data_IF_922191431409
#
_entry.id   IF_922191431409
#
_cell.length_a   1.000
_cell.length_b   1.000
_cell.length_c   1.000
_cell.angle_alpha   90.00
_cell.angle_beta   90.00
_cell.angle_gamma   90.00
#
_symmetry.space_group_name_H-M   'P 1'
#
loop_
_entity.id
_entity.type
_entity.pdbx_description
1 polymer ?
#
# COMPACT_ATOMS: atom_id res chain seq x y z
N UNK A 1 23.84 -26.66 -26.97
CA UNK A 1 23.25 -25.26 -26.93
C UNK A 1 21.76 -24.70 -26.92
N UNK A 2 22.10 -23.91 -25.90
CA UNK A 2 20.84 -23.46 -25.21
C UNK A 2 20.08 -22.77 -26.42
N UNK A 3 19.03 -22.78 -26.78
CA UNK A 3 17.64 -22.35 -27.61
C UNK A 3 18.28 -20.85 -26.77
N UNK A 4 18.28 -20.23 -28.09
CA UNK A 4 18.00 -18.93 -27.78
C UNK A 4 16.50 -19.14 -27.23
N UNK A 5 16.36 -18.93 -25.74
CA UNK A 5 15.15 -18.61 -25.38
C UNK A 5 15.04 -16.92 -25.67
N UNK A 6 13.30 -17.33 -25.92
CA UNK A 6 12.51 -16.40 -26.47
C UNK A 6 13.04 -15.22 -25.24
N UNK A 7 13.48 -13.97 -25.79
CA UNK A 7 13.26 -12.87 -25.15
C UNK A 7 12.03 -12.17 -24.86
N UNK A 8 10.71 -12.22 -25.21
CA UNK A 8 9.49 -11.97 -25.60
C UNK A 8 8.78 -12.21 -25.25
N UNK A 9 8.70 -13.22 -24.13
CA UNK A 9 7.32 -13.96 -23.40
C UNK A 9 7.48 -13.01 -22.34
N UNK A 10 6.39 -12.21 -22.28
CA UNK A 10 5.73 -11.63 -20.69
C UNK A 10 5.69 -12.08 -19.32
N UNK A 11 5.40 -11.42 -18.40
CA UNK A 11 5.91 -12.07 -16.96
C UNK A 11 4.24 -12.46 -17.06
N UNK A 12 3.58 -12.43 -17.74
CA UNK A 12 1.62 -13.07 -17.66
C UNK A 12 2.03 -14.61 -18.05
N UNK A 13 2.84 -14.98 -19.52
CA UNK A 13 3.30 -16.15 -19.48
C UNK A 13 3.80 -17.43 -19.00
N UNK A 14 4.90 -16.40 -18.20
CA UNK A 14 5.38 -17.01 -16.74
C UNK A 14 4.48 -17.60 -15.36
N UNK A 15 3.88 -17.23 -15.10
CA UNK A 15 3.23 -16.83 -14.30
C UNK A 15 2.17 -17.76 -13.69
N UNK A 16 2.19 -18.87 -13.41
CA UNK A 16 0.68 -19.85 -13.22
C UNK A 16 -0.35 -18.94 -12.19
N UNK A 17 -0.57 -18.31 -11.57
CA UNK A 17 -1.43 -17.24 -11.19
C UNK A 17 -2.54 -16.76 -12.44
N UNK A 18 -3.60 -16.65 -11.60
CA UNK A 18 -4.08 -15.35 -12.60
C UNK A 18 -4.25 -14.16 -11.76
N UNK A 19 -3.88 -13.16 -13.05
CA UNK A 19 -3.65 -11.54 -12.62
C UNK A 19 -4.84 -10.98 -12.44
N UNK A 20 -5.13 -10.24 -12.07
CA UNK A 20 -6.38 -9.52 -11.80
C UNK A 20 -7.88 -10.08 -12.03
N UNK A 21 -7.64 -11.28 -11.25
CA UNK A 21 -8.88 -11.80 -11.07
C UNK A 21 -10.16 -10.57 -9.94
N UNK A 22 -11.25 -10.47 -10.85
CA UNK A 22 -12.42 -9.52 -10.89
C UNK A 22 -12.72 -9.39 -9.35
N UNK A 23 -13.24 -10.88 -8.67
CA UNK A 23 -13.39 -11.20 -7.63
C UNK A 23 -12.28 -10.97 -6.56
N UNK A 24 -11.39 -11.32 -6.51
CA UNK A 24 -9.81 -10.37 -5.71
C UNK A 24 -9.75 -9.08 -5.53
N UNK A 25 -9.36 -8.97 -6.55
CA UNK A 25 -9.05 -7.05 -7.12
C UNK A 25 -10.62 -6.59 -5.93
N UNK A 26 -11.55 -7.01 -6.11
CA UNK A 26 -12.74 -6.25 -5.68
C UNK A 26 -12.38 -6.70 -3.57
N UNK A 27 -12.04 -8.00 -3.68
CA UNK A 27 -11.77 -7.61 -1.87
C UNK A 27 -11.14 -7.08 -1.51
N UNK A 28 -9.88 -6.81 -2.02
CA UNK A 28 -8.25 -5.82 -1.94
C UNK A 28 -9.04 -4.50 -1.73
N UNK A 29 -9.62 -3.98 -2.95
CA UNK A 29 -10.30 -2.91 -3.43
C UNK A 29 -11.21 -2.42 -1.51
N UNK A 30 -12.18 -3.25 -1.22
CA UNK A 30 -12.53 -3.12 0.00
C UNK A 30 -11.81 -2.86 0.87
N UNK A 31 -10.67 -3.57 1.09
CA UNK A 31 -9.93 -3.32 2.37
C UNK A 31 -9.13 -1.65 2.20
N UNK A 32 -8.83 -1.67 1.17
CA UNK A 32 -7.87 -0.57 0.73
C UNK A 32 -8.93 0.44 1.32
N UNK A 33 -10.42 0.24 0.60
CA UNK A 33 -10.90 1.45 0.77
C UNK A 33 -11.04 1.41 2.61
N UNK A 34 -11.37 0.59 3.67
CA UNK A 34 -11.07 0.72 4.69
C UNK A 34 -10.05 1.12 5.46
N UNK A 35 -8.76 1.11 4.84
CA UNK A 35 -8.06 1.62 5.07
C UNK A 35 -7.86 3.07 5.07
N UNK A 36 -8.17 4.00 3.94
CA UNK A 36 -8.24 5.10 3.66
C UNK A 36 -9.48 5.34 4.92
N UNK A 37 -10.50 5.03 5.04
CA UNK A 37 -11.41 5.76 6.11
C UNK A 37 -10.82 5.35 7.31
N UNK A 38 -10.23 4.60 7.73
CA UNK A 38 -9.22 4.53 8.90
C UNK A 38 -8.35 5.64 9.18
N UNK A 39 -7.70 5.86 7.82
CA UNK A 39 -6.43 7.29 7.99
C UNK A 39 -7.29 8.62 7.84
N UNK A 40 -8.22 8.48 7.49
CA UNK A 40 -9.09 9.95 7.74
C UNK A 40 -9.97 10.06 8.88
N UNK A 41 -10.34 8.78 9.70
CA UNK A 41 -10.83 9.11 11.21
C UNK A 41 -9.66 9.30 12.06
N UNK A 42 -8.20 8.79 11.55
CA UNK A 42 -7.67 8.20 12.32
C UNK A 42 -7.77 7.09 13.59
N UNK A 43 -8.69 5.94 13.02
CA UNK A 43 -8.91 4.81 13.58
C UNK A 43 -7.84 3.99 13.63
N UNK A 44 -6.94 4.19 14.62
CA UNK A 44 -5.80 3.24 14.92
C UNK A 44 -5.60 2.16 15.31
N UNK A 45 -7.04 1.50 15.37
CA UNK A 45 -7.69 0.39 15.84
C UNK A 45 -7.72 -0.85 14.66
N UNK A 46 -8.40 -0.05 13.73
CA UNK A 46 -8.40 -0.18 12.19
C UNK A 46 -7.35 -0.79 11.50
N UNK A 47 -6.38 0.45 11.92
CA UNK A 47 -5.07 0.69 11.17
C UNK A 47 -4.17 -0.41 11.53
N UNK A 48 -3.59 -0.91 12.56
CA UNK A 48 -2.83 -1.49 13.75
C UNK A 48 -3.66 -3.16 13.10
N UNK A 49 -4.88 -3.52 13.00
CA UNK A 49 -5.68 -4.65 12.42
C UNK A 49 -5.06 -5.06 11.14
N UNK A 50 -5.18 -4.10 9.96
CA UNK A 50 -4.63 -4.14 8.48
C UNK A 50 -3.41 -4.45 8.21
N UNK A 51 -2.82 -4.65 8.98
CA UNK A 51 -1.08 -4.57 8.85
C UNK A 51 -0.96 -6.11 9.68
N UNK A 52 0.12 -6.57 9.55
CA UNK A 52 0.38 -7.92 9.60
C UNK A 52 1.58 -7.83 10.47
N UNK A 53 0.89 -8.41 11.90
CA UNK A 53 1.59 -8.19 13.32
C UNK A 53 2.64 -9.29 13.09
N UNK A 54 3.85 -8.81 12.99
CA UNK A 54 5.13 -9.35 12.65
C UNK A 54 5.96 -8.96 12.72
N UNK A 55 7.10 -8.99 13.14
CA UNK A 55 8.40 -8.47 13.09
C UNK A 55 9.22 -8.12 12.00
N UNK A 56 8.33 -9.07 10.77
CA UNK A 56 9.00 -8.74 9.76
C UNK A 56 8.46 -7.46 8.78
N UNK A 57 7.27 -6.89 9.32
CA UNK A 57 6.65 -6.16 8.39
C UNK A 57 7.09 -4.67 8.50
N UNK A 58 7.65 -4.22 7.17
CA UNK A 58 8.14 -2.72 6.70
C UNK A 58 7.45 -1.79 6.78
N UNK A 59 7.30 -0.94 7.26
CA UNK A 59 6.75 0.80 7.02
C UNK A 59 7.95 1.60 6.83
N UNK A 60 7.94 2.26 5.08
CA UNK A 60 8.93 3.78 5.20
C UNK A 60 7.72 4.60 5.25
N UNK A 61 8.24 5.92 5.80
CA UNK A 61 7.47 6.70 5.79
C UNK A 61 8.54 8.33 4.99
N UNK A 62 7.63 8.98 5.25
CA UNK A 62 8.26 9.86 4.56
C UNK A 62 9.58 10.62 5.28
N UNK A 63 9.26 10.32 6.73
CA UNK A 63 10.60 10.90 7.30
C UNK A 63 11.19 9.65 8.24
N UNK A 64 10.78 8.62 8.31
CA UNK A 64 11.34 7.19 8.92
C UNK A 64 11.06 5.91 8.59
N UNK A 65 12.28 5.22 8.98
CA UNK A 65 11.94 3.74 8.71
C UNK A 65 11.44 3.09 9.98
N UNK A 66 10.61 2.09 9.66
CA UNK A 66 9.73 1.18 11.12
C UNK A 66 9.79 -0.38 10.60
N UNK A 67 10.71 -1.13 11.02
CA UNK A 67 10.76 -2.39 11.31
C UNK A 67 10.04 -3.13 11.99
N UNK A 68 9.47 -3.84 11.72
CA UNK A 68 8.21 -4.73 12.58
C UNK A 68 6.64 -4.05 13.23
N UNK A 69 5.98 -4.75 13.26
CA UNK A 69 4.72 -4.16 13.71
C UNK A 69 4.38 -3.36 14.99
N UNK A 70 5.23 -3.40 15.91
CA UNK A 70 5.31 -3.21 17.30
C UNK A 70 5.97 -1.37 17.04
N UNK A 71 7.14 -1.35 16.22
CA UNK A 71 7.41 -0.20 15.52
C UNK A 71 6.42 0.65 14.83
N UNK A 72 5.83 0.00 14.18
CA UNK A 72 4.72 0.70 13.79
C UNK A 72 3.33 1.18 14.01
N UNK A 73 3.33 0.24 15.16
CA UNK A 73 2.21 0.61 15.94
C UNK A 73 2.58 2.10 17.01
N UNK A 74 3.67 1.99 17.70
CA UNK A 74 4.23 2.64 18.20
C UNK A 74 4.58 4.31 17.78
N UNK A 75 4.40 4.13 16.60
CA UNK A 75 4.56 5.62 15.72
C UNK A 75 3.54 6.25 15.22
N UNK A 76 2.56 4.87 14.92
CA UNK A 76 0.90 5.37 14.69
C UNK A 76 0.36 5.89 16.15
N UNK A 77 0.45 5.47 17.18
CA UNK A 77 -0.03 6.11 18.14
C UNK A 77 0.24 7.20 18.97
N UNK A 78 1.40 8.24 18.53
CA UNK A 78 1.69 9.53 18.23
C UNK A 78 1.71 9.87 17.44
N UNK A 79 1.09 9.80 16.38
CA UNK A 79 0.83 10.65 15.18
C UNK A 79 -0.30 11.94 14.73
N UNK A 80 -0.17 12.65 14.56
CA UNK A 80 -0.91 13.58 14.50
C UNK A 80 -2.35 13.38 13.48
N UNK A 81 -3.24 13.57 13.96
CA UNK A 81 -4.57 13.23 12.98
C UNK A 81 -4.70 13.95 11.85
N UNK A 82 -4.50 15.52 12.12
CA UNK A 82 -5.13 16.82 11.06
C UNK A 82 -3.39 16.29 9.65
N UNK A 83 -2.38 15.70 10.49
CA UNK A 83 -1.67 15.74 9.17
C UNK A 83 -1.41 14.45 8.16
N UNK A 84 -2.22 13.29 8.24
CA UNK A 84 -2.96 12.74 7.85
C UNK A 84 -3.87 12.14 6.84
N UNK A 85 -5.18 12.96 7.09
CA UNK A 85 -6.08 13.25 6.37
C UNK A 85 -5.70 13.90 4.87
N UNK A 86 -6.47 12.90 3.88
CA UNK A 86 -5.86 13.28 2.39
C UNK A 86 -6.94 12.86 1.38
N UNK A 87 -6.46 13.40 0.10
CA UNK A 87 -7.61 12.61 -0.57
C UNK A 87 -6.86 11.70 -2.12
N UNK A 88 -7.31 10.45 -2.05
CA UNK A 88 -6.41 9.53 -2.97
C UNK A 88 -7.03 10.18 -4.44
N UNK A 89 -6.16 10.62 -4.91
CA UNK A 89 -5.84 11.26 -6.51
C UNK A 89 -5.63 9.85 -7.84
N UNK A 90 -5.23 9.01 -7.31
CA UNK A 90 -5.24 7.86 -8.54
C UNK A 90 -5.05 6.71 -7.13
N UNK A 91 -5.33 5.42 -7.89
CA UNK A 91 -5.38 4.04 -7.22
C UNK A 91 -5.11 3.33 -8.11
N UNK A 92 -4.19 2.34 -8.04
CA UNK A 92 -3.89 1.30 -8.80
C UNK A 92 -3.58 -0.10 -8.21
N UNK A 93 -4.69 -0.70 -8.28
CA UNK A 93 -4.73 -2.42 -7.02
C UNK A 93 -4.43 -3.27 -8.74
N UNK A 94 -3.44 -4.20 -8.00
CA UNK A 94 -3.19 -5.39 -8.88
C UNK A 94 -2.77 -6.45 -7.63
N UNK A 95 -3.07 -7.74 -8.64
CA UNK A 95 -3.70 -8.87 -7.98
C UNK A 95 -2.95 -10.00 -8.75
N UNK A 96 -2.34 -10.57 -7.67
CA UNK A 96 -1.37 -12.19 -8.52
C UNK A 96 -1.81 -13.36 -7.67
N UNK A 97 -2.80 -13.76 -8.32
CA UNK A 97 -3.21 -15.13 -7.55
C UNK A 97 -4.62 -14.79 -6.88
N UNK A 98 -4.83 -15.72 -5.75
CA UNK A 98 -6.15 -15.01 -5.01
C UNK A 98 -5.26 -14.74 -3.57
N UNK A 99 -4.29 -14.71 -3.25
CA UNK A 99 -3.60 -14.55 -2.30
C UNK A 99 -2.82 -12.83 -1.87
N UNK A 100 -2.35 -12.43 -2.88
CA UNK A 100 -0.98 -11.72 -3.17
C UNK A 100 -1.42 -10.37 -3.93
N UNK A 101 -1.33 -9.22 -3.32
CA UNK A 101 -1.85 -7.81 -3.98
C UNK A 101 -0.90 -7.03 -4.12
N UNK A 102 -0.95 -5.57 -4.74
CA UNK A 102 -0.52 -4.35 -4.88
C UNK A 102 -1.32 -3.18 -4.61
N UNK A 103 -0.99 -2.50 -3.94
CA UNK A 103 -1.97 -1.13 -4.21
C UNK A 103 -1.09 -0.19 -3.91
N UNK A 104 -1.31 0.61 -5.09
CA UNK A 104 -0.37 1.70 -5.30
C UNK A 104 -1.64 3.34 -5.27
N UNK A 105 -0.99 4.46 -4.36
CA UNK A 105 -1.79 5.63 -4.35
C UNK A 105 -1.19 6.49 -4.33
N UNK A 106 -1.92 7.70 -5.59
CA UNK A 106 -1.23 8.80 -5.54
C UNK A 106 -2.26 9.90 -4.50
N UNK A 107 -1.71 10.71 -3.76
CA UNK A 107 -2.58 11.38 -2.74
C UNK A 107 -2.38 12.74 -2.71
N UNK A 108 -3.43 13.39 -2.48
CA UNK A 108 -3.06 14.79 -1.56
C UNK A 108 -2.93 15.11 -0.44
N UNK A 109 -2.70 15.78 0.48
CA UNK A 109 -2.53 15.54 2.04
C UNK A 109 -3.18 16.82 2.12
N UNK A 110 -4.71 16.75 2.54
CA UNK A 110 -5.59 17.72 2.80
C UNK A 110 -4.85 19.31 4.02
N UNK A 111 -3.72 19.12 5.01
CA UNK A 111 -3.37 20.27 5.68
C UNK A 111 -2.18 21.10 4.86
N UNK A 112 -1.76 20.47 3.43
CA UNK A 112 -0.69 21.40 3.16
C UNK A 112 -1.11 21.17 1.59
N UNK A 113 -1.29 20.46 1.30
CA UNK A 113 -1.36 20.45 0.01
C UNK A 113 -0.33 19.21 -1.03
N UNK A 114 0.35 19.07 0.07
CA UNK A 114 1.63 18.34 -0.56
C UNK A 114 0.93 16.80 -1.39
N UNK A 115 1.66 16.70 -2.45
CA UNK A 115 1.17 15.26 -2.91
C UNK A 115 2.08 13.88 -2.87
N UNK A 116 1.60 12.91 -2.14
CA UNK A 116 2.21 11.86 -1.54
C UNK A 116 1.92 10.65 -2.38
N UNK A 117 2.98 9.85 -2.63
CA UNK A 117 2.50 8.04 -3.04
C UNK A 117 2.84 7.11 -2.05
N UNK A 118 2.07 6.06 -2.01
CA UNK A 118 1.62 4.79 -1.03
C UNK A 118 1.72 4.05 -1.88
N UNK A 119 2.79 2.91 -1.52
CA UNK A 119 2.82 1.34 -2.16
C UNK A 119 2.86 0.82 -0.99
N UNK A 120 1.65 -0.53 -1.11
CA UNK A 120 1.05 -1.60 -0.50
C UNK A 120 1.49 -2.72 -1.02
N UNK A 121 1.67 -4.17 -0.11
CA UNK A 121 2.17 -5.25 -0.35
C UNK A 121 0.80 -5.85 0.51
N UNK A 122 -0.31 -6.04 -0.46
CA UNK A 122 -0.93 -7.24 0.58
C UNK A 122 -1.18 -8.52 0.98
N UNK A 123 -1.10 -9.63 1.89
CA UNK A 123 -1.03 -11.10 1.78
C UNK A 123 -2.65 -11.57 2.17
N UNK A 124 -3.21 -12.41 1.28
CA UNK A 124 -4.09 -12.89 2.37
C UNK A 124 -3.97 -13.79 3.38
N UNK A 125 -4.21 -13.77 4.45
CA UNK A 125 -3.86 -15.04 5.52
C UNK A 125 -5.11 -15.32 6.33
N UNK A 126 -5.50 -16.31 6.72
CA UNK A 126 -6.71 -16.79 7.07
C UNK A 126 -7.65 -15.98 8.10
N UNK A 127 -6.88 -15.15 8.74
CA UNK A 127 -7.54 -13.80 9.31
C UNK A 127 -8.30 -12.96 8.27
N UNK A 128 -8.06 -12.54 7.17
CA UNK A 128 -8.01 -11.41 6.09
C UNK A 128 -6.68 -10.99 5.85
N UNK A 129 -7.15 -9.94 4.69
CA UNK A 129 -5.85 -9.16 4.06
C UNK A 129 -4.83 -8.11 4.72
N UNK A 130 -3.91 -8.30 4.61
CA UNK A 130 -2.94 -7.75 5.70
C UNK A 130 -2.44 -6.74 5.01
N UNK A 131 -1.43 -5.97 5.22
CA UNK A 131 -0.08 -4.86 4.96
C UNK A 131 1.29 -5.80 5.45
N UNK A 132 1.38 -6.28 4.84
CA UNK A 132 3.26 -6.75 4.73
C UNK A 132 4.16 -5.60 4.70
N UNK A 133 3.89 -4.53 3.36
CA UNK A 133 5.04 -3.68 3.25
C UNK A 133 4.15 -2.71 2.80
N UNK A 134 4.79 -1.25 2.82
CA UNK A 134 4.74 0.11 2.60
C UNK A 134 5.73 0.99 2.41
N UNK A 135 5.41 1.68 2.07
CA UNK A 135 6.21 2.83 1.49
C UNK A 135 5.67 3.80 1.20
N UNK A 136 5.58 5.36 1.57
CA UNK A 136 5.32 6.94 1.50
C UNK A 136 6.33 7.23 0.99
N UNK A 137 6.03 8.40 0.39
CA UNK A 137 7.02 9.51 -0.43
C UNK A 137 5.85 10.56 -0.79
N UNK A 138 6.78 11.69 -1.02
CA UNK A 138 6.18 12.88 -1.27
C UNK A 138 6.57 13.21 -2.86
N UNK A 139 5.82 13.69 -3.37
CA UNK A 139 6.73 14.27 -4.76
C UNK A 139 7.49 16.06 -4.45
N UNK A 140 8.50 16.52 -4.63
CA UNK A 140 8.98 17.56 -4.51
C UNK A 140 7.48 18.64 -5.32
N UNK A 141 7.59 20.02 -4.52
CA UNK A 141 6.83 20.68 -5.10
C UNK A 141 7.00 20.84 -6.45
N UNK A 142 5.55 21.30 -7.02
CA UNK A 142 6.24 21.81 -8.31
C UNK A 142 6.89 23.03 -8.31
N UNK A 143 7.68 23.63 -9.02
CA UNK A 143 8.71 25.02 -8.87
C UNK A 143 7.87 25.90 -9.34
N UNK A 144 7.03 27.31 -8.88
CA UNK A 144 6.99 28.36 -9.71
C UNK A 144 6.70 28.20 -11.10
N UNK A 145 6.02 28.71 -11.67
CA UNK A 145 6.21 28.93 -12.67
C UNK A 145 7.07 30.48 -12.99
N UNK A 146 7.92 30.35 -13.59
CA UNK A 146 8.62 32.14 -13.60
C UNK A 146 8.00 32.75 -15.06
#
# INVERSE_FOLDING_TARGET
>A
MSPSISLSFDAEECFDEAIDDEEVVAEVRAVFDRYEKALMENDVDVLDELFWQNARTIRYGAGENLYGFDEIAAFRSGRNAAKIARKPLRVEISTYGRNFATANCEYQRLSDEKCGRQSQTWVRFPEGWRVISAHVSFLPEAKPAS
#
